data_IF_482371975470
#
_entry.id   IF_482371975470
#
_cell.length_a   1.000
_cell.length_b   1.000
_cell.length_c   1.000
_cell.angle_alpha   90.00
_cell.angle_beta   90.00
_cell.angle_gamma   90.00
#
_symmetry.space_group_name_H-M   'P 1'
#
loop_
_entity.id
_entity.type
_entity.pdbx_description
1 polymer ?
#
# COMPACT_ATOMS: atom_id res chain seq x y z
N UNK A 1 -27.07 10.61 -14.73
CA UNK A 1 -27.14 10.35 -16.13
C UNK A 1 -26.12 9.09 -16.71
N UNK A 2 -26.62 8.18 -16.99
CA UNK A 2 -25.50 7.10 -16.82
C UNK A 2 -24.21 7.61 -17.99
N UNK A 3 -23.12 7.12 -17.50
CA UNK A 3 -21.97 7.10 -18.35
C UNK A 3 -21.93 6.02 -18.90
N UNK A 4 -21.30 6.55 -20.44
CA UNK A 4 -21.18 4.88 -21.17
C UNK A 4 -19.95 4.06 -20.27
N UNK A 5 -20.41 2.59 -20.60
CA UNK A 5 -19.69 1.65 -19.87
C UNK A 5 -18.09 1.86 -19.41
N UNK A 6 -17.41 2.12 -20.87
CA UNK A 6 -16.15 2.73 -20.98
C UNK A 6 -15.41 3.38 -19.90
N UNK A 7 -16.55 4.99 -19.97
CA UNK A 7 -16.39 6.15 -19.14
C UNK A 7 -16.56 5.69 -17.33
N UNK A 8 -17.71 4.76 -17.06
CA UNK A 8 -17.80 4.46 -15.92
C UNK A 8 -16.97 3.81 -15.22
N UNK A 9 -16.11 2.72 -16.01
CA UNK A 9 -15.16 1.89 -15.12
C UNK A 9 -14.26 2.56 -15.20
N UNK A 10 -13.62 3.74 -15.95
CA UNK A 10 -12.37 4.73 -15.66
C UNK A 10 -12.30 5.91 -14.62
N UNK A 11 -13.43 6.20 -14.87
CA UNK A 11 -13.54 6.61 -13.38
C UNK A 11 -13.34 5.70 -11.57
N UNK A 12 -14.07 4.96 -11.69
CA UNK A 12 -14.22 4.10 -10.70
C UNK A 12 -13.04 3.62 -10.30
N UNK A 13 -11.83 3.03 -11.52
CA UNK A 13 -10.20 2.84 -11.28
C UNK A 13 -9.91 4.42 -10.99
N UNK A 14 -9.97 5.37 -11.46
CA UNK A 14 -9.62 6.79 -11.16
C UNK A 14 -9.70 7.00 -9.46
N UNK A 15 -11.11 6.48 -9.15
CA UNK A 15 -11.57 7.06 -8.16
C UNK A 15 -10.85 5.99 -6.95
N UNK A 16 -10.93 4.53 -7.05
CA UNK A 16 -10.20 3.89 -6.14
C UNK A 16 -8.46 3.92 -6.21
N UNK A 17 -7.94 4.38 -7.44
CA UNK A 17 -6.53 5.18 -7.03
C UNK A 17 -6.09 6.52 -6.30
N UNK A 18 -7.07 7.45 -6.42
CA UNK A 18 -7.03 8.48 -5.58
C UNK A 18 -7.35 8.35 -3.60
N UNK A 19 -8.43 7.09 -3.61
CA UNK A 19 -8.70 6.90 -2.07
C UNK A 19 -7.53 5.97 -1.82
N UNK A 20 -6.53 5.28 -2.91
CA UNK A 20 -5.23 4.32 -2.13
C UNK A 20 -3.90 5.47 -2.21
N UNK A 21 -4.14 6.50 -3.16
CA UNK A 21 -3.07 7.82 -2.86
C UNK A 21 -3.11 8.81 -1.85
N UNK A 22 -4.85 8.64 -0.86
CA UNK A 22 -4.79 9.52 -0.03
C UNK A 22 -4.01 9.11 1.43
N UNK A 23 -3.74 7.51 1.20
CA UNK A 23 -2.81 7.16 2.56
C UNK A 23 -1.54 7.90 2.42
N UNK A 24 -1.07 8.22 1.56
CA UNK A 24 -0.19 9.29 1.37
C UNK A 24 -0.44 10.75 2.50
N UNK A 25 -0.78 10.45 3.16
CA UNK A 25 -0.96 11.74 4.32
C UNK A 25 -0.97 11.26 5.48
N UNK A 26 -1.03 9.76 5.80
CA UNK A 26 -0.81 9.32 7.28
C UNK A 26 0.66 10.13 7.69
N UNK A 27 1.90 9.76 7.26
CA UNK A 27 3.29 10.51 7.57
C UNK A 27 3.17 11.74 7.18
N UNK A 28 2.76 12.51 6.45
CA UNK A 28 3.03 14.03 6.55
C UNK A 28 2.57 15.19 7.69
N UNK A 29 1.91 14.62 8.67
CA UNK A 29 1.54 15.39 9.62
C UNK A 29 2.85 15.32 10.35
N UNK A 30 3.54 13.97 11.02
CA UNK A 30 4.88 13.47 11.40
C UNK A 30 6.14 14.53 10.53
N UNK A 31 6.13 14.23 9.62
CA UNK A 31 7.21 14.86 8.65
C UNK A 31 7.53 16.29 8.72
N UNK A 32 6.18 17.20 9.14
CA UNK A 32 5.84 18.78 8.95
C UNK A 32 6.39 19.14 11.04
N UNK A 33 6.47 18.07 11.55
CA UNK A 33 6.77 17.98 13.06
C UNK A 33 5.80 18.46 13.71
N UNK A 34 4.07 18.27 13.19
CA UNK A 34 2.93 18.73 13.96
C UNK A 34 2.66 17.51 15.14
N UNK A 35 3.22 16.52 15.08
CA UNK A 35 2.91 15.58 16.08
C UNK A 35 4.15 14.31 16.28
N UNK A 36 4.00 13.41 16.84
CA UNK A 36 5.39 12.24 17.34
C UNK A 36 4.89 11.20 16.26
N UNK A 37 6.43 10.27 15.94
CA UNK A 37 5.74 8.69 15.32
C UNK A 37 4.83 8.42 16.50
N UNK A 38 4.95 8.35 17.46
CA UNK A 38 3.95 7.15 18.34
C UNK A 38 2.84 7.87 17.82
N UNK A 39 2.38 8.74 18.06
CA UNK A 39 0.70 9.53 17.49
C UNK A 39 0.54 9.02 16.19
N UNK A 40 1.52 9.28 15.20
CA UNK A 40 1.10 8.99 13.90
C UNK A 40 0.54 7.04 13.82
N UNK A 41 1.54 6.49 15.09
CA UNK A 41 1.15 4.80 15.22
C UNK A 41 -0.40 4.94 16.21
N UNK A 42 -0.87 5.82 16.46
CA UNK A 42 -1.79 5.90 17.54
C UNK A 42 -2.82 5.97 16.31
N UNK A 43 -3.12 6.77 16.18
CA UNK A 43 -4.14 7.27 14.29
C UNK A 43 -4.36 5.91 13.68
N UNK A 44 -3.23 5.41 13.48
CA UNK A 44 -2.75 4.20 12.56
C UNK A 44 -3.94 2.63 13.09
N UNK A 45 -3.64 2.53 14.52
CA UNK A 45 -4.55 1.72 15.09
C UNK A 45 -5.83 2.53 15.14
N UNK A 46 -6.27 3.23 15.55
CA UNK A 46 -7.46 3.94 15.26
C UNK A 46 -8.36 3.70 13.88
N UNK A 47 -7.37 4.05 12.75
CA UNK A 47 -7.70 3.69 11.93
C UNK A 47 -8.05 2.47 11.21
N UNK A 48 -7.17 1.23 11.30
CA UNK A 48 -7.82 -0.06 11.69
C UNK A 48 -8.86 -0.21 12.19
N UNK A 49 -9.16 0.55 13.32
CA UNK A 49 -10.68 0.05 14.09
C UNK A 49 -11.48 0.35 13.69
N UNK A 50 -11.35 1.65 12.89
CA UNK A 50 -12.99 2.23 11.97
C UNK A 50 -12.85 1.10 10.41
N UNK A 51 -11.71 0.66 10.16
CA UNK A 51 -11.40 -0.43 9.11
C UNK A 51 -12.20 -1.53 9.58
N UNK A 52 -11.70 -1.66 10.66
CA UNK A 52 -12.60 -3.38 11.33
C UNK A 52 -13.76 -3.21 11.05
N UNK A 53 -14.51 -2.22 11.71
CA UNK A 53 -16.03 -2.02 11.70
C UNK A 53 -16.61 -1.42 10.66
N UNK A 54 -16.09 -0.99 9.57
CA UNK A 54 -16.52 -1.43 8.16
C UNK A 54 -16.95 -2.14 7.79
N UNK A 55 -15.59 -2.93 7.92
CA UNK A 55 -15.68 -4.26 7.27
C UNK A 55 -16.83 -5.06 7.47
N UNK A 56 -16.89 -5.79 9.41
CA UNK A 56 -17.99 -5.86 10.15
C UNK A 56 -19.33 -5.85 9.32
N UNK A 57 -19.41 -4.38 9.18
CA UNK A 57 -20.81 -3.92 8.52
C UNK A 57 -21.12 -4.39 6.98
N UNK A 58 -20.32 -4.40 6.20
CA UNK A 58 -20.32 -4.54 5.07
C UNK A 58 -20.23 -6.22 5.22
N UNK A 59 -19.85 -7.08 5.48
CA UNK A 59 -19.85 -8.40 5.70
C UNK A 59 -21.07 -9.13 5.95
N UNK A 60 -21.17 -8.24 6.74
CA UNK A 60 -23.06 -8.90 8.00
C UNK A 60 -24.36 -8.11 6.78
N UNK A 61 -23.89 -7.77 5.29
CA UNK A 61 -24.76 -6.99 4.96
C UNK A 61 -25.81 -5.61 5.43
N UNK A 62 -25.02 -4.82 6.59
CA UNK A 62 -25.24 -3.70 7.49
C UNK A 62 -24.89 -2.54 6.94
N UNK A 63 -23.79 -2.16 6.16
CA UNK A 63 -23.21 -1.20 5.56
C UNK A 63 -24.20 -0.03 5.00
N UNK A 64 -25.60 -0.42 4.53
CA UNK A 64 -26.77 0.35 4.62
C UNK A 64 -26.50 1.58 3.45
N UNK A 65 -26.73 2.82 3.59
CA UNK A 65 -26.29 3.87 3.11
C UNK A 65 -25.01 3.90 2.48
N UNK A 66 -24.35 3.36 2.60
CA UNK A 66 -22.37 2.90 2.39
C UNK A 66 -22.74 1.67 1.10
N UNK A 67 -23.74 0.96 1.02
CA UNK A 67 -23.93 0.02 0.27
C UNK A 67 -23.37 0.20 -1.17
N UNK A 68 -24.34 1.24 -1.94
CA UNK A 68 -23.48 1.73 -3.13
C UNK A 68 -21.77 2.20 -3.43
N UNK A 69 -21.33 2.97 -1.71
CA UNK A 69 -19.92 2.84 -1.97
C UNK A 69 -18.93 1.53 -2.29
N UNK A 70 -19.21 0.34 -1.69
CA UNK A 70 -18.80 -0.55 -1.88
C UNK A 70 -18.74 -1.47 -2.83
N UNK A 71 -20.59 -1.60 -3.61
CA UNK A 71 -20.85 -1.93 -5.01
C UNK A 71 -19.50 -1.06 -5.83
N UNK A 72 -19.27 -0.03 -5.66
CA UNK A 72 -18.33 0.67 -6.69
C UNK A 72 -17.11 0.25 -6.51
N UNK A 73 -16.69 0.40 -4.87
CA UNK A 73 -15.09 0.41 -4.96
C UNK A 73 -14.53 -0.87 -4.31
N UNK A 74 -15.09 -1.82 -3.74
CA UNK A 74 -15.02 -3.21 -3.12
C UNK A 74 -14.66 -4.30 -4.92
N UNK A 75 -13.50 -4.96 -5.22
CA UNK A 75 -13.87 -5.84 -6.30
C UNK A 75 -14.49 -6.80 -5.96
N UNK A 76 -14.81 -7.79 -7.78
CA UNK A 76 -15.51 -8.89 -7.12
C UNK A 76 -15.38 -9.97 -6.42
N UNK A 77 -14.00 -10.28 -6.44
CA UNK A 77 -13.03 -11.34 -5.43
C UNK A 77 -12.68 -10.96 -4.15
N UNK A 78 -12.92 -9.55 -3.19
CA UNK A 78 -12.82 -9.33 -2.43
C UNK A 78 -14.53 -9.22 -1.65
N UNK A 79 -15.48 -10.24 -2.18
CA UNK A 79 -16.79 -9.48 -2.08
C UNK A 79 -17.11 -10.11 -0.67
N UNK A 80 -17.01 -11.44 -0.49
CA UNK A 80 -16.69 -12.59 0.11
C UNK A 80 -15.34 -12.62 1.31
N UNK A 81 -14.92 -11.78 1.20
CA UNK A 81 -13.64 -11.63 1.72
C UNK A 81 -12.95 -10.53 2.69
N UNK A 82 -12.15 -10.18 3.22
CA UNK A 82 -11.67 -8.66 3.91
C UNK A 82 -11.24 -8.00 2.49
N UNK A 83 -11.94 -6.55 2.40
CA UNK A 83 -11.62 -5.94 0.94
C UNK A 83 -10.27 -5.17 1.33
N UNK A 84 -9.12 -4.76 0.39
CA UNK A 84 -8.19 -4.52 -0.34
C UNK A 84 -8.08 -3.11 0.92
N UNK A 85 -8.60 -2.45 0.80
CA UNK A 85 -8.45 -1.51 1.62
C UNK A 85 -8.61 -1.46 3.02
N UNK A 86 -8.95 -2.57 4.03
CA UNK A 86 -8.94 -2.82 5.19
C UNK A 86 -7.69 -3.34 5.35
N UNK A 87 -6.88 -4.17 4.52
CA UNK A 87 -5.95 -4.82 4.73
C UNK A 87 -4.67 -3.99 4.37
N UNK A 88 -4.74 -3.41 3.37
CA UNK A 88 -3.65 -1.37 3.43
C UNK A 88 -3.57 -0.92 4.76
N UNK A 89 -4.74 -0.94 5.57
CA UNK A 89 -4.77 -0.32 7.23
C UNK A 89 -3.82 -0.91 7.82
N UNK A 90 -4.01 -2.55 7.73
CA UNK A 90 -3.56 -3.23 8.62
C UNK A 90 -2.22 -3.36 8.31
N UNK A 91 -1.19 -3.26 7.29
CA UNK A 91 -0.17 -3.15 7.23
C UNK A 91 0.58 -2.13 7.16
N UNK A 92 0.18 -0.80 6.91
CA UNK A 92 0.19 0.55 6.99
C UNK A 92 0.34 1.01 8.65
N UNK A 93 -0.66 0.64 9.47
CA UNK A 93 -0.40 0.14 11.15
C UNK A 93 0.59 -0.84 11.24
N UNK A 94 0.51 -1.74 10.73
CA UNK A 94 2.04 -2.73 11.76
C UNK A 94 3.20 -2.27 10.93
N UNK A 95 3.43 -1.92 9.73
CA UNK A 95 4.48 -1.31 9.49
C UNK A 95 4.86 0.13 10.67
N UNK A 96 4.28 0.88 10.42
CA UNK A 96 4.57 2.25 11.87
C UNK A 96 4.72 1.66 12.75
N UNK A 97 3.85 0.98 13.35
CA UNK A 97 4.10 0.47 14.90
C UNK A 97 6.03 -0.64 15.04
N UNK A 98 5.90 -1.39 13.91
CA UNK A 98 7.51 -2.19 14.00
C UNK A 98 8.89 -1.83 13.98
N UNK A 99 8.13 -1.06 12.52
CA UNK A 99 9.71 0.10 12.18
C UNK A 99 9.53 1.46 12.41
N UNK A 100 11.31 2.10 13.05
CA UNK A 100 11.62 3.23 12.67
C UNK A 100 10.96 4.09 11.42
N UNK A 101 10.95 5.04 11.36
CA UNK A 101 10.29 6.68 10.34
C UNK A 101 10.84 6.01 8.85
N UNK A 102 12.66 6.19 9.31
CA UNK A 102 13.34 5.89 7.95
C UNK A 102 12.69 4.31 7.54
N UNK A 103 12.31 3.99 7.65
CA UNK A 103 11.62 2.81 6.78
C UNK A 103 10.53 2.79 6.45
N UNK A 104 9.51 2.95 7.53
CA UNK A 104 8.18 2.62 7.94
C UNK A 104 7.61 4.31 6.62
N UNK A 105 8.16 5.43 6.43
CA UNK A 105 7.84 6.49 6.00
C UNK A 105 7.86 6.01 4.56
N UNK A 106 8.39 5.88 3.75
CA UNK A 106 9.01 5.33 2.67
C UNK A 106 8.29 4.01 1.95
N UNK A 107 8.17 2.65 2.74
CA UNK A 107 7.42 1.81 2.79
C UNK A 107 5.90 2.19 2.24
N UNK A 108 5.73 3.15 3.57
CA UNK A 108 4.05 3.66 3.17
C UNK A 108 3.80 4.09 2.08
N UNK A 109 5.07 5.19 1.68
CA UNK A 109 4.39 5.71 0.25
C UNK A 109 4.73 4.88 -0.74
N UNK A 110 5.64 3.43 -0.70
CA UNK A 110 5.76 2.79 -2.00
C UNK A 110 4.46 2.33 -2.00
N UNK A 111 3.27 1.89 -1.14
CA UNK A 111 2.12 1.72 -1.22
C UNK A 111 1.27 2.71 -1.83
N UNK A 112 1.16 3.52 -0.66
CA UNK A 112 0.13 4.89 -1.54
C UNK A 112 0.47 5.42 -2.51
N UNK A 113 2.03 5.73 -3.17
CA UNK A 113 1.69 5.98 -4.26
C UNK A 113 2.50 4.87 -5.46
N UNK A 114 3.43 3.84 -5.53
CA UNK A 114 3.90 3.21 -5.88
C UNK A 114 2.84 2.03 -6.56
N UNK A 115 1.91 1.65 -5.80
CA UNK A 115 1.12 0.01 -5.76
C UNK A 115 -0.11 1.75 -7.44
N UNK A 116 -0.76 2.75 -7.10
CA UNK A 116 -1.30 3.36 -7.99
C UNK A 116 -0.87 3.15 -9.12
N UNK A 117 0.72 3.67 -9.02
CA UNK A 117 1.44 3.45 -10.72
C UNK A 117 1.65 2.71 -11.21
N UNK A 118 1.90 1.23 -10.30
CA UNK A 118 2.03 0.14 -11.33
C UNK A 118 0.44 -0.39 -11.90
N UNK A 119 -0.49 0.13 -11.18
CA UNK A 119 -1.62 -0.30 -11.49
C UNK A 119 -2.08 0.33 -12.36
N UNK A 120 -1.82 1.40 -12.69
CA UNK A 120 -1.91 2.46 -13.75
C UNK A 120 -1.40 1.81 -15.09
N UNK A 121 0.46 1.29 -15.18
CA UNK A 121 0.87 1.00 -15.95
C UNK A 121 0.73 -0.87 -16.64
N UNK A 122 -0.14 -1.35 -15.54
CA UNK A 122 -0.20 -2.75 -15.87
C UNK A 122 -2.00 -3.22 -16.36
N UNK A 123 -2.17 -4.32 -16.74
CA UNK A 123 -3.62 -5.15 -17.07
C UNK A 123 -3.33 -6.85 -16.58
N UNK A 124 -3.69 -7.06 -15.51
CA UNK A 124 -3.64 -8.52 -15.08
C UNK A 124 -4.88 -8.75 -14.15
N UNK A 125 -4.76 -9.92 -14.19
CA UNK A 125 -6.27 -10.56 -13.19
C UNK A 125 -5.62 -10.61 -11.89
N UNK A 126 -6.51 -10.23 -11.38
CA UNK A 126 -5.73 -10.04 -8.98
C UNK A 126 -5.23 -12.05 -9.18
N UNK A 127 -4.83 -12.98 -10.06
CA UNK A 127 -4.33 -14.21 -9.69
C UNK A 127 -2.76 -14.68 -10.06
N UNK A 128 -2.72 -13.46 -11.45
CA UNK A 128 -2.13 -13.46 -12.33
C UNK A 128 -0.86 -11.77 -12.29
N UNK A 129 0.59 -12.70 -12.17
CA UNK A 129 1.67 -12.12 -12.25
C UNK A 129 1.53 -10.82 -12.56
N UNK A 130 1.60 -9.76 -12.63
CA UNK A 130 2.06 -8.22 -13.22
C UNK A 130 3.34 -8.28 -14.45
N UNK A 131 3.49 -7.66 -15.39
CA UNK A 131 4.25 -8.05 -16.38
C UNK A 131 5.69 -7.46 -15.77
N UNK A 132 6.69 -7.93 -16.71
CA UNK A 132 7.79 -8.07 -15.69
C UNK A 132 8.61 -6.34 -16.39
N UNK A 133 7.76 -5.39 -17.01
CA UNK A 133 8.20 -4.21 -17.18
C UNK A 133 7.52 -3.22 -16.51
N UNK A 134 6.38 -3.91 -15.71
CA UNK A 134 5.90 -2.97 -14.68
C UNK A 134 6.40 -3.26 -13.48
N UNK A 135 6.98 -4.72 -12.92
CA UNK A 135 7.58 -5.04 -11.53
C UNK A 135 8.80 -3.69 -11.48
N UNK A 136 9.56 -3.82 -13.22
CA UNK A 136 10.84 -3.08 -12.95
C UNK A 136 10.20 -1.75 -12.90
N UNK A 137 9.20 -0.91 -13.51
CA UNK A 137 8.64 0.26 -13.35
C UNK A 137 8.95 0.69 -12.33
N UNK A 138 8.01 -0.21 -11.35
CA UNK A 138 7.65 -0.02 -9.62
C UNK A 138 8.63 -0.43 -8.89
N UNK A 139 9.97 -1.01 -9.24
CA UNK A 139 11.03 -1.02 -8.68
C UNK A 139 11.77 0.14 -8.57
N UNK A 140 11.90 1.00 -10.17
CA UNK A 140 12.43 2.62 -9.78
C UNK A 140 11.75 3.26 -9.24
N UNK A 141 10.12 3.46 -9.16
CA UNK A 141 8.91 4.34 -8.38
C UNK A 141 9.86 4.30 -7.22
N UNK A 142 9.77 3.04 -6.06
CA UNK A 142 9.79 2.49 -4.85
C UNK A 142 11.46 2.96 -4.62
N UNK A 143 12.37 3.12 -5.15
CA UNK A 143 13.60 3.51 -5.39
C UNK A 143 13.62 4.78 -5.58
N UNK A 144 13.00 5.59 -6.00
CA UNK A 144 13.33 6.97 -5.58
C UNK A 144 12.18 7.25 -4.84
N UNK A 145 11.07 6.73 -3.69
CA UNK A 145 10.82 6.93 -2.66
C UNK A 145 11.59 6.97 -1.64
N UNK A 146 12.82 5.66 -1.62
CA UNK A 146 13.36 5.50 -0.82
C UNK A 146 14.50 6.04 -0.18
N UNK A 147 15.37 6.72 -1.31
CA UNK A 147 16.24 7.61 -1.52
C UNK A 147 16.57 8.59 -0.62
N UNK A 148 15.43 9.52 -0.62
CA UNK A 148 15.25 10.59 0.30
C UNK A 148 15.75 10.35 1.02
N UNK A 149 15.46 9.13 2.29
CA UNK A 149 14.96 8.30 3.78
C UNK A 149 16.46 8.25 3.85
N UNK A 150 16.85 6.96 2.82
CA UNK A 150 18.08 6.12 3.19
C UNK A 150 19.42 6.66 2.77
N UNK A 151 19.45 7.71 2.07
CA UNK A 151 21.27 8.05 1.71
C UNK A 151 21.42 9.19 2.66
N UNK A 152 20.58 9.88 3.46
CA UNK A 152 20.68 11.14 4.46
C UNK A 152 21.11 10.41 5.67
N UNK A 153 20.30 8.75 5.78
CA UNK A 153 20.70 8.93 6.91
C UNK A 153 21.64 7.38 6.92
N UNK A 154 22.22 6.86 5.99
CA UNK A 154 23.31 5.57 5.85
C UNK A 154 24.37 6.03 5.34
N UNK A 155 24.47 7.41 4.72
CA UNK A 155 25.50 7.91 3.30
C UNK A 155 25.31 7.33 2.02
N UNK A 156 26.18 7.61 1.29
CA UNK A 156 25.66 7.54 -0.34
C UNK A 156 25.61 6.02 -0.63
N UNK A 157 26.72 5.14 -0.26
CA UNK A 157 26.70 3.81 -0.83
C UNK A 157 25.89 3.26 -0.34
N UNK A 158 25.81 3.12 1.28
CA UNK A 158 24.91 2.03 1.84
C UNK A 158 23.59 2.78 1.72
N UNK A 159 23.30 3.74 1.88
CA UNK A 159 21.78 4.39 1.76
C UNK A 159 20.81 3.75 0.04
N UNK A 160 22.12 3.43 -0.69
CA UNK A 160 21.45 2.92 -2.51
C UNK A 160 21.32 1.41 -1.88
N UNK A 161 22.15 0.74 -1.42
CA UNK A 161 21.43 -0.39 -0.96
C UNK A 161 20.44 -1.00 -0.07
N UNK A 162 20.38 0.04 0.55
CA UNK A 162 19.04 0.43 1.42
C UNK A 162 17.77 0.44 1.16
N UNK A 163 17.71 1.65 0.08
CA UNK A 163 16.98 1.60 -0.88
C UNK A 163 16.25 0.20 -1.59
N UNK A 164 17.47 0.04 -2.22
CA UNK A 164 17.07 -0.82 -3.45
C UNK A 164 16.46 -2.02 -2.27
N UNK A 165 16.75 -2.69 -1.37
CA UNK A 165 16.14 -3.65 -0.44
C UNK A 165 15.15 -3.22 -0.21
N UNK A 166 14.59 -2.20 -0.07
CA UNK A 166 13.74 -1.44 -0.07
C UNK A 166 12.50 -1.55 -1.24
N UNK A 167 13.03 -1.45 -1.89
CA UNK A 167 12.26 -1.24 -3.61
C UNK A 167 11.98 -2.48 -4.09
N UNK A 168 12.94 -3.57 -4.14
CA UNK A 168 12.89 -4.78 -4.97
C UNK A 168 12.00 -5.07 -4.44
N UNK A 169 11.56 -5.55 -2.94
CA UNK A 169 10.58 -6.69 -2.33
C UNK A 169 8.84 -5.99 -2.16
N UNK A 170 9.06 -4.73 -2.46
CA UNK A 170 7.74 -3.75 -2.48
C UNK A 170 7.42 -4.50 -4.37
N UNK A 171 8.15 -4.36 -4.69
CA UNK A 171 8.37 -4.54 -6.59
C UNK A 171 7.99 -6.01 -6.65
N UNK A 172 8.31 -7.12 -6.17
CA UNK A 172 7.83 -8.48 -5.86
C UNK A 172 6.46 -8.38 -5.25
N UNK A 173 6.35 -7.67 -4.21
CA UNK A 173 4.93 -7.92 -3.39
C UNK A 173 3.70 -7.39 -4.23
N UNK A 174 4.21 -6.08 -4.92
CA UNK A 174 3.05 -5.56 -5.77
C UNK A 174 2.85 -6.96 -7.09
N UNK A 175 4.45 -6.99 -7.58
CA UNK A 175 4.07 -8.41 -8.92
C UNK A 175 3.72 -9.50 -9.11
N UNK A 176 3.79 -9.71 -7.72
CA UNK A 176 3.68 -11.14 -7.71
C UNK A 176 2.21 -11.52 -6.67
N UNK A 177 1.22 -11.74 -6.82
CA UNK A 177 0.16 -11.77 -6.02
C UNK A 177 -0.07 -12.93 -5.35
N UNK A 178 0.01 -13.05 -4.09
CA UNK A 178 -0.02 -13.72 -2.89
C UNK A 178 -1.26 -14.52 -2.85
N UNK A 179 -1.48 -16.11 -3.20
CA UNK A 179 -2.56 -16.83 -3.05
C UNK A 179 -2.30 -17.82 -2.16
N UNK A 180 -3.81 -17.41 -1.43
CA UNK A 180 -4.01 -18.36 0.21
C UNK A 180 -5.14 -19.41 -0.63
N UNK A 181 -4.45 -20.55 -0.97
CA UNK A 181 -5.76 -21.77 -1.41
C UNK A 181 -6.54 -21.37 -2.29
N UNK A 182 -6.16 -20.61 -3.63
CA UNK A 182 -6.14 -20.20 -4.91
C UNK A 182 -6.93 -18.61 -4.83
N UNK A 183 -7.46 -18.24 -3.43
CA UNK A 183 -7.41 -16.92 -3.36
C UNK A 183 -6.62 -16.04 -3.29
N UNK A 184 -6.85 -14.53 -3.67
CA UNK A 184 -5.31 -13.45 -3.87
C UNK A 184 -6.15 -12.68 -2.81
N UNK A 185 -4.77 -12.50 -2.17
CA UNK A 185 -4.58 -11.86 -1.17
C UNK A 185 -4.20 -10.45 -1.58
N UNK A 186 -4.92 -9.15 -1.19
CA UNK A 186 -4.77 -8.04 -1.56
C UNK A 186 -3.05 -7.54 -1.75
N UNK A 187 -2.18 -7.08 -2.82
CA UNK A 187 -0.75 -6.85 -2.02
C UNK A 187 -1.00 -5.30 -1.55
N UNK A 188 -1.86 -4.77 -1.08
CA UNK A 188 -1.76 -4.22 -0.38
C UNK A 188 -1.41 -4.47 1.54
N UNK A 189 -1.76 -5.54 1.48
CA UNK A 189 -1.32 -6.48 3.19
C UNK A 189 0.22 -6.52 3.00
N UNK A 190 1.23 -6.25 1.76
CA UNK A 190 2.19 -7.15 1.24
C UNK A 190 3.49 -6.23 1.19
N UNK A 191 2.86 -4.96 0.72
CA UNK A 191 3.86 -3.93 -0.04
C UNK A 191 4.58 -3.38 1.15
N UNK A 192 4.03 -3.14 2.25
CA UNK A 192 4.58 -1.82 3.15
C UNK A 192 6.04 -2.75 4.19
N UNK A 193 5.09 -3.57 4.79
CA UNK A 193 5.96 -4.88 5.64
C UNK A 193 7.25 -5.57 4.94
N UNK A 194 7.32 -5.87 3.38
CA UNK A 194 7.76 -6.38 2.87
C UNK A 194 9.41 -5.23 2.24
N UNK A 195 8.92 -3.96 1.89
CA UNK A 195 9.70 -3.01 1.82
C UNK A 195 10.38 -2.65 3.14
N UNK A 196 9.50 -2.13 4.56
CA UNK A 196 9.92 -1.99 5.32
C UNK A 196 11.34 -2.77 6.07
N UNK A 197 10.86 -4.42 5.65
CA UNK A 197 11.68 -5.21 6.19
C UNK A 197 13.22 -5.48 5.48
N UNK A 198 12.86 -5.16 4.45
CA UNK A 198 13.78 -5.45 3.41
C UNK A 198 14.86 -4.30 3.97
N UNK A 199 14.44 -2.99 3.82
CA UNK A 199 15.09 -1.78 4.37
C UNK A 199 15.83 -2.05 5.85
N UNK A 200 15.35 -2.62 6.79
CA UNK A 200 15.94 -2.56 8.00
C UNK A 200 16.87 -4.06 7.78
N UNK A 201 16.53 -5.10 7.17
CA UNK A 201 17.58 -5.98 7.13
C UNK A 201 19.20 -5.34 6.44
N UNK A 202 19.29 -4.77 5.36
CA UNK A 202 19.86 -4.40 4.95
C UNK A 202 20.56 -2.94 5.48
N UNK A 203 20.47 -2.57 6.72
CA UNK A 203 20.35 -1.43 7.34
C UNK A 203 21.33 -1.94 8.26
N UNK A 204 20.90 -3.76 8.77
CA UNK A 204 21.60 -4.13 9.61
C UNK A 204 22.82 -4.94 9.73
N UNK A 205 22.91 -5.19 8.22
CA UNK A 205 24.69 -5.57 7.83
C UNK A 205 25.45 -4.41 7.19
N UNK A 206 24.84 -3.27 7.02
CA UNK A 206 26.02 -2.17 6.17
C UNK A 206 26.05 -1.25 7.28
N UNK A 207 25.62 -1.10 8.40
CA UNK A 207 26.00 -0.08 9.43
C UNK A 207 26.75 -0.82 10.69
#
# INVERSE_FOLDING_TARGET
MTLPAAAWRERVEFERRLVHASGTLYPVPFLLGWISWETTGRLLIASVAVAAVLEALRLSGSAGPLDPLYDALVREYEADGIAGYALYQVSMAATALVFAPVFAVPAMWMLSVGDPISGGLGENAATEPKRLSVVAAMVFVCFGIAVPYAIPEFGPDPGVIVALAGAIPAAVADGLPPLIRGVAVDDNLTIPPAAASGMFLAASLVG
#
